data_IF_422115421395
#
_entry.id   IF_422115421395
#
_cell.length_a   1.000
_cell.length_b   1.000
_cell.length_c   1.000
_cell.angle_alpha   90.00
_cell.angle_beta   90.00
_cell.angle_gamma   90.00
#
_symmetry.space_group_name_H-M   'P 1'
#
loop_
_entity.id
_entity.type
_entity.pdbx_description
1 polymer ?
#
# COMPACT_ATOMS: atom_id res chain seq x y z
N UNK A 1 7.45 -24.18 -14.05
CA UNK A 1 6.49 -23.35 -14.00
C UNK A 1 6.02 -22.16 -13.03
N UNK A 2 5.90 -21.11 -13.76
CA UNK A 2 5.01 -20.32 -12.53
C UNK A 2 4.05 -20.48 -11.72
N UNK A 3 3.79 -21.01 -10.81
CA UNK A 3 3.01 -21.17 -9.84
C UNK A 3 1.87 -19.77 -9.89
N UNK A 4 0.29 -20.19 -9.98
CA UNK A 4 -0.18 -19.02 -9.52
C UNK A 4 -0.43 -18.72 -7.76
N UNK A 5 -0.28 -17.70 -7.72
CA UNK A 5 -0.65 -17.05 -6.44
C UNK A 5 -2.07 -16.19 -6.03
N UNK A 6 -2.13 -16.11 -5.02
CA UNK A 6 -3.20 -14.99 -4.72
C UNK A 6 -2.65 -13.61 -3.61
N UNK A 7 -3.22 -12.41 -4.14
CA UNK A 7 -2.95 -11.00 -3.24
C UNK A 7 -3.76 -11.08 -2.13
N UNK A 8 -3.53 -9.88 -1.21
CA UNK A 8 -4.77 -9.13 -0.46
C UNK A 8 -4.16 -7.59 -0.78
N UNK A 9 -5.34 -6.88 -1.29
CA UNK A 9 -4.97 -5.04 -1.21
C UNK A 9 -5.60 -4.74 -0.02
N UNK A 10 -4.36 -4.23 1.07
CA UNK A 10 -4.21 -3.48 2.04
C UNK A 10 -4.44 -2.15 2.01
N UNK A 11 -4.50 -1.64 1.09
CA UNK A 11 -4.73 -0.12 0.88
C UNK A 11 -3.79 1.09 1.84
N UNK A 12 -3.57 2.26 1.84
CA UNK A 12 -2.64 2.75 2.38
C UNK A 12 -3.18 3.58 3.39
N UNK A 13 -4.76 3.88 3.43
CA UNK A 13 -5.65 4.93 3.74
C UNK A 13 -5.82 4.57 5.51
N UNK A 14 -5.99 5.58 6.58
CA UNK A 14 -6.28 5.32 8.06
C UNK A 14 -7.89 4.68 8.34
N UNK A 15 -7.86 4.12 9.49
CA UNK A 15 -6.86 3.94 10.08
C UNK A 15 -5.47 2.91 10.10
N UNK A 16 -4.42 2.92 10.91
CA UNK A 16 -3.71 1.67 10.83
C UNK A 16 -4.50 0.44 11.32
N UNK A 17 -5.00 0.31 12.28
CA UNK A 17 -5.83 -1.03 12.11
C UNK A 17 -6.24 -1.58 11.26
N UNK A 18 -6.76 -1.42 10.21
CA UNK A 18 -7.80 -2.22 8.98
C UNK A 18 -6.22 -2.31 8.66
N UNK A 19 -5.08 -1.69 8.21
CA UNK A 19 -4.27 -2.67 6.70
C UNK A 19 -3.09 -3.59 7.86
N UNK A 20 -3.10 -3.50 9.66
CA UNK A 20 -2.61 -4.34 10.54
C UNK A 20 -4.05 -5.76 10.23
N UNK A 21 -5.03 -5.44 10.37
CA UNK A 21 -6.12 -6.43 10.37
C UNK A 21 -5.77 -7.23 8.46
N UNK A 22 -5.77 -6.38 7.81
CA UNK A 22 -5.53 -6.92 6.68
C UNK A 22 -4.11 -7.79 6.54
N UNK A 23 -2.67 -7.26 7.24
CA UNK A 23 -1.58 -8.20 7.08
C UNK A 23 -1.77 -9.54 7.67
N UNK A 24 -2.91 -9.72 8.85
CA UNK A 24 -2.73 -10.99 10.01
C UNK A 24 -3.73 -11.86 9.01
N UNK A 25 -4.83 -10.98 8.13
CA UNK A 25 -5.40 -12.15 7.47
C UNK A 25 -4.51 -12.54 5.91
N UNK A 26 -3.69 -11.58 5.27
CA UNK A 26 -2.63 -11.93 4.33
C UNK A 26 -1.89 -13.30 4.99
N UNK A 27 -1.48 -13.23 6.47
CA UNK A 27 -1.01 -14.89 6.98
C UNK A 27 -1.47 -15.67 6.76
N UNK A 28 -2.94 -16.07 6.25
CA UNK A 28 -3.94 -17.13 6.14
C UNK A 28 -3.34 -18.06 5.07
N UNK A 29 -3.32 -19.03 5.03
CA UNK A 29 -2.71 -20.09 4.02
C UNK A 29 -3.34 -19.61 2.46
N UNK A 30 -4.04 -18.54 2.25
CA UNK A 30 -5.25 -18.23 0.83
C UNK A 30 -4.22 -17.22 0.62
N UNK A 31 -3.71 -16.17 0.68
CA UNK A 31 -2.82 -15.10 0.34
C UNK A 31 -0.98 -15.54 0.52
N UNK A 32 -0.11 -15.29 -0.84
CA UNK A 32 1.16 -14.96 -0.46
C UNK A 32 1.57 -13.72 -0.50
N UNK A 33 0.84 -12.37 -1.07
CA UNK A 33 1.12 -11.06 -0.88
C UNK A 33 0.34 -10.25 -0.16
N UNK A 34 0.91 -9.00 0.44
CA UNK A 34 -0.34 -8.30 0.35
C UNK A 34 0.43 -6.45 -0.14
N UNK A 35 -0.74 -5.96 -0.91
CA UNK A 35 -0.42 -5.16 -1.77
C UNK A 35 -1.09 -4.04 -1.12
N UNK A 36 -0.25 -2.65 -1.01
CA UNK A 36 -0.02 -1.44 -0.61
C UNK A 36 -0.55 -0.57 -2.11
N UNK A 37 -0.79 0.56 -1.99
CA UNK A 37 -0.78 1.78 -3.04
C UNK A 37 0.02 2.96 -3.03
N UNK A 38 0.57 3.61 -3.80
CA UNK A 38 1.28 4.92 -2.96
C UNK A 38 0.21 6.23 -3.62
N UNK A 39 -0.24 7.05 -2.95
CA UNK A 39 -1.11 7.95 -3.90
C UNK A 39 -0.72 8.67 -2.80
N UNK A 40 -0.78 10.71 -3.13
CA UNK A 40 -0.99 11.53 -2.37
C UNK A 40 -2.70 12.15 -2.02
N UNK A 41 -3.35 11.77 -3.30
CA UNK A 41 -4.68 12.16 -3.39
C UNK A 41 -5.62 11.32 -3.40
N UNK A 42 -6.55 11.13 -3.60
CA UNK A 42 -7.70 10.36 -3.30
C UNK A 42 -8.18 10.31 -5.19
N UNK A 43 -8.92 9.21 -5.17
CA UNK A 43 -9.67 8.93 -6.58
C UNK A 43 -11.29 10.18 -6.79
N UNK A 44 -11.23 10.01 -5.44
CA UNK A 44 -13.29 10.89 -5.36
C UNK A 44 -12.60 12.63 -4.94
N UNK A 45 -13.32 13.18 -5.38
CA UNK A 45 -13.46 14.88 -5.63
C UNK A 45 -14.16 15.01 -4.61
N UNK A 46 -12.81 16.24 -3.57
CA UNK A 46 -13.48 17.02 -2.62
C UNK A 46 -14.77 17.51 -2.24
N UNK A 47 -15.24 17.96 -3.20
CA UNK A 47 -16.66 18.67 -3.76
C UNK A 47 -17.82 17.85 -3.63
N UNK A 48 -17.52 16.51 -3.74
CA UNK A 48 -18.57 15.75 -3.18
C UNK A 48 -18.18 14.57 -2.38
N UNK A 49 -17.21 14.91 -1.16
CA UNK A 49 -17.23 13.91 0.11
C UNK A 49 -17.77 14.31 1.20
N UNK A 50 -19.08 13.85 0.99
CA UNK A 50 -20.03 14.09 1.73
C UNK A 50 -20.64 12.63 2.61
N UNK A 51 -21.52 12.37 3.82
CA UNK A 51 -21.90 11.53 3.87
C UNK A 51 -23.05 11.27 3.10
N UNK A 52 -23.82 12.09 2.14
CA UNK A 52 -24.82 11.34 0.98
C UNK A 52 -23.97 10.31 -0.53
N UNK A 53 -22.92 11.02 -0.54
CA UNK A 53 -21.67 10.27 -1.38
C UNK A 53 -21.33 8.87 -0.80
N UNK A 54 -21.03 9.19 0.50
CA UNK A 54 -20.05 7.78 0.86
C UNK A 54 -20.31 8.00 2.36
N UNK A 55 -20.61 7.15 3.29
CA UNK A 55 -20.18 6.33 4.23
C UNK A 55 -19.25 6.26 4.96
N UNK A 56 -17.97 6.92 4.09
CA UNK A 56 -16.65 7.08 4.96
C UNK A 56 -16.74 8.12 4.79
N UNK A 57 -16.91 9.26 4.27
CA UNK A 57 -17.14 10.51 4.18
C UNK A 57 -17.94 11.26 5.43
N UNK A 58 -17.42 10.80 7.12
CA UNK A 58 -18.13 11.37 8.03
C UNK A 58 -17.21 12.90 8.25
N UNK A 59 -18.01 13.64 9.20
CA UNK A 59 -17.39 14.91 9.13
C UNK A 59 -15.86 15.28 9.52
N UNK A 60 -14.76 16.00 9.15
CA UNK A 60 -13.40 16.23 9.40
C UNK A 60 -12.80 15.08 8.90
N UNK A 61 -13.00 13.89 7.50
CA UNK A 61 -12.23 13.25 6.97
C UNK A 61 -11.92 13.77 5.62
N UNK A 62 -11.44 13.38 4.74
CA UNK A 62 -10.73 13.86 3.56
C UNK A 62 -10.23 12.62 2.68
N UNK A 63 -11.10 12.38 1.19
CA UNK A 63 -10.78 11.51 0.13
C UNK A 63 -9.20 11.06 0.33
N UNK A 64 -8.56 12.22 0.59
CA UNK A 64 -7.00 12.36 0.23
C UNK A 64 -6.44 11.40 1.63
N UNK A 65 -6.81 10.97 2.58
CA UNK A 65 -5.94 10.42 3.44
C UNK A 65 -5.40 9.12 3.22
N UNK A 66 -3.77 9.31 2.77
CA UNK A 66 -2.84 8.14 2.58
C UNK A 66 -1.71 8.48 3.77
N UNK A 67 -1.39 6.82 3.70
CA UNK A 67 -0.01 7.03 4.23
C UNK A 67 0.88 6.85 3.26
N UNK A 68 2.19 7.51 3.34
CA UNK A 68 3.37 7.27 2.52
C UNK A 68 3.43 5.64 2.76
N UNK A 69 3.70 5.07 1.75
CA UNK A 69 3.43 3.14 1.66
C UNK A 69 5.00 2.78 1.71
N UNK A 70 5.82 3.53 1.25
CA UNK A 70 7.58 3.08 1.68
C UNK A 70 7.53 3.10 3.48
N UNK A 71 7.31 4.48 4.38
CA UNK A 71 6.56 3.76 5.70
C UNK A 71 5.97 2.98 6.07
N UNK A 72 4.96 2.94 5.71
CA UNK A 72 3.71 1.46 5.91
C UNK A 72 4.93 0.42 5.87
N UNK A 73 5.19 0.27 4.27
CA UNK A 73 5.84 -1.10 4.38
C UNK A 73 6.93 -1.45 5.17
N UNK A 74 7.76 -0.53 6.02
CA UNK A 74 8.76 -0.58 7.02
C UNK A 74 7.86 -0.95 8.47
N UNK A 75 6.81 -0.39 8.70
CA UNK A 75 6.06 -0.51 9.89
C UNK A 75 5.62 -2.09 9.95
N UNK A 76 5.20 -2.37 8.53
CA UNK A 76 4.55 -3.79 8.59
C UNK A 76 5.80 -4.68 8.77
N UNK A 77 6.92 -4.96 8.19
CA UNK A 77 8.09 -5.42 7.86
C UNK A 77 8.33 -6.82 8.99
N UNK A 78 8.63 -6.47 10.07
CA UNK A 78 8.47 -6.96 11.05
C UNK A 78 7.46 -7.79 11.45
N UNK A 79 6.12 -7.92 11.09
CA UNK A 79 5.36 -8.75 11.10
C UNK A 79 4.74 -9.53 10.05
N UNK A 80 5.30 -9.35 8.80
CA UNK A 80 4.76 -10.12 7.62
C UNK A 80 4.81 -11.35 8.02
N UNK A 81 6.45 -11.86 8.59
CA UNK A 81 6.46 -13.42 8.46
C UNK A 81 6.54 -13.54 6.73
N UNK A 82 5.84 -14.98 6.50
CA UNK A 82 6.33 -15.47 5.23
C UNK A 82 5.10 -14.47 3.72
N UNK A 83 4.50 -13.57 4.73
CA UNK A 83 3.86 -12.76 3.58
C UNK A 83 4.75 -12.01 2.65
N UNK A 84 4.63 -12.22 1.52
CA UNK A 84 5.46 -11.08 0.49
C UNK A 84 4.58 -9.54 0.90
N UNK A 85 5.61 -7.93 1.15
CA UNK A 85 5.14 -6.83 0.88
C UNK A 85 5.21 -6.58 -0.62
N UNK A 86 4.35 -5.41 -0.98
CA UNK A 86 4.43 -5.24 -1.98
C UNK A 86 3.63 -4.01 -2.14
N UNK A 87 4.16 -3.19 -3.02
CA UNK A 87 3.66 -1.68 -3.51
C UNK A 87 2.81 -2.29 -4.93
N UNK A 88 1.51 -1.54 -5.22
CA UNK A 88 1.13 -1.51 -6.78
C UNK A 88 -0.19 -0.58 -6.99
N UNK A 89 0.51 0.62 -7.63
CA UNK A 89 2.35 0.45 -7.98
C UNK A 89 2.59 2.03 -7.58
N UNK A 90 4.01 2.27 -7.69
CA UNK A 90 4.34 4.05 -7.35
C UNK A 90 4.85 4.24 -8.85
N UNK A 91 6.03 4.83 -8.59
CA UNK A 91 6.44 5.79 -10.03
C UNK A 91 7.79 6.67 -10.26
N UNK A 92 8.49 6.95 -11.03
CA UNK A 92 9.42 7.95 -10.85
C UNK A 92 9.68 8.80 -11.35
N UNK A 93 8.40 9.52 -11.34
CA UNK A 93 8.31 10.79 -11.62
C UNK A 93 8.53 11.49 -10.37
N UNK A 94 7.55 11.46 -9.25
CA UNK A 94 7.81 12.10 -7.86
C UNK A 94 8.59 11.35 -7.00
N UNK A 95 9.09 10.11 -7.38
CA UNK A 95 10.47 9.73 -6.34
C UNK A 95 11.83 9.14 -7.08
N UNK A 96 12.63 9.82 -7.29
CA UNK A 96 14.37 9.83 -7.54
C UNK A 96 13.96 8.26 -7.39
N UNK A 97 14.76 7.50 -9.18
CA UNK A 97 14.84 5.68 -9.20
C UNK A 97 15.80 5.65 -8.22
N UNK A 98 17.20 6.16 -7.62
CA UNK A 98 17.72 5.76 -6.42
C UNK A 98 16.80 5.86 -5.27
N UNK A 99 16.09 6.49 -4.98
CA UNK A 99 15.46 6.51 -3.49
C UNK A 99 14.62 5.09 -3.54
N UNK A 100 13.80 4.49 -5.04
CA UNK A 100 12.85 3.62 -4.87
C UNK A 100 14.32 2.32 -4.52
N UNK A 101 15.46 2.49 -5.23
CA UNK A 101 16.23 1.13 -5.14
C UNK A 101 16.85 1.24 -3.51
N UNK A 102 16.74 2.07 -2.86
CA UNK A 102 17.48 2.06 -1.79
C UNK A 102 16.37 1.99 -1.05
N UNK A 103 15.16 2.24 -0.61
CA UNK A 103 14.46 1.80 0.37
C UNK A 103 13.73 0.12 -0.38
N UNK A 104 13.82 -0.11 -1.28
CA UNK A 104 13.55 -1.56 -1.46
C UNK A 104 14.62 -2.57 -1.19
N UNK A 105 15.82 -2.04 -1.08
CA UNK A 105 16.82 -2.44 -1.02
C UNK A 105 17.23 -2.67 0.78
N UNK A 106 16.96 -1.57 1.28
CA UNK A 106 16.33 -1.54 3.04
C UNK A 106 15.56 -2.49 3.37
N UNK A 107 14.20 -2.71 2.42
CA UNK A 107 13.22 -3.24 3.17
C UNK A 107 13.17 -4.76 2.92
N UNK A 108 14.22 -5.23 1.55
CA UNK A 108 14.57 -6.35 1.67
C UNK A 108 15.53 -7.06 3.14
N UNK A 109 15.87 -6.77 3.59
CA UNK A 109 16.84 -6.73 4.78
C UNK A 109 15.85 -7.04 5.88
N UNK A 110 14.53 -6.64 5.64
CA UNK A 110 13.53 -6.33 6.95
C UNK A 110 12.40 -7.20 7.17
N UNK A 111 12.59 -8.52 6.03
CA UNK A 111 11.57 -9.13 5.32
C UNK A 111 11.98 -10.48 5.17
N UNK A 112 11.55 -11.53 5.67
CA UNK A 112 11.83 -12.61 5.69
C UNK A 112 11.42 -13.55 3.83
N UNK A 113 11.08 -12.46 2.77
CA UNK A 113 10.53 -12.57 1.84
C UNK A 113 10.70 -11.47 0.95
N UNK A 114 11.30 -11.94 -0.29
CA UNK A 114 11.98 -10.64 -1.08
C UNK A 114 10.34 -9.70 -1.40
N UNK A 115 10.46 -8.50 -1.00
CA UNK A 115 9.29 -7.38 -1.54
C UNK A 115 9.11 -7.30 -2.59
N UNK A 116 8.07 -6.80 -3.48
CA UNK A 116 7.60 -6.66 -5.00
C UNK A 116 7.73 -5.15 -4.90
N UNK A 117 8.30 -4.55 -5.73
CA UNK A 117 8.27 -2.95 -6.27
C UNK A 117 7.99 -3.05 -7.66
N UNK A 118 6.05 -2.79 -7.79
CA UNK A 118 5.44 -2.55 -8.65
C UNK A 118 5.65 -0.67 -9.11
N UNK A 119 6.21 -0.59 -10.27
CA UNK A 119 6.40 0.63 -11.20
C UNK A 119 5.45 0.76 -12.11
N UNK A 120 4.35 1.64 -12.35
CA UNK A 120 3.67 2.60 -13.12
C UNK A 120 4.37 3.72 -13.99
N UNK A 121 3.97 3.89 -14.81
CA UNK A 121 3.59 5.59 -15.17
C UNK A 121 3.22 7.04 -14.55
N UNK A 122 2.71 6.52 -13.51
CA UNK A 122 2.14 7.77 -12.48
C UNK A 122 0.46 7.99 -13.36
N UNK A 123 -0.38 8.48 -12.90
CA UNK A 123 -1.18 9.50 -12.93
C UNK A 123 -1.51 10.58 -13.10
N UNK A 124 -2.00 11.73 -13.60
CA UNK A 124 -1.54 12.81 -13.18
C UNK A 124 -2.33 13.70 -11.99
N UNK A 125 -3.52 13.34 -12.03
CA UNK A 125 -3.82 13.51 -10.31
C UNK A 125 -3.22 13.20 -9.34
N UNK A 126 -2.51 12.38 -9.15
CA UNK A 126 -1.65 11.83 -7.98
C UNK A 126 -0.31 12.60 -7.99
#
# INVERSE_FOLDING_TARGET
MSEVTVGLSGGTQPPLRQISMALRLARSPWFDTLWTVDHFVGFFPKAIWDEDFSWMAKPGTTPDAYYDYQTLLGYLARRAGNVRLAVGVTEPVRRHPMLLAQAFLTLTHMVKRRPILGIGSGEREN
#
